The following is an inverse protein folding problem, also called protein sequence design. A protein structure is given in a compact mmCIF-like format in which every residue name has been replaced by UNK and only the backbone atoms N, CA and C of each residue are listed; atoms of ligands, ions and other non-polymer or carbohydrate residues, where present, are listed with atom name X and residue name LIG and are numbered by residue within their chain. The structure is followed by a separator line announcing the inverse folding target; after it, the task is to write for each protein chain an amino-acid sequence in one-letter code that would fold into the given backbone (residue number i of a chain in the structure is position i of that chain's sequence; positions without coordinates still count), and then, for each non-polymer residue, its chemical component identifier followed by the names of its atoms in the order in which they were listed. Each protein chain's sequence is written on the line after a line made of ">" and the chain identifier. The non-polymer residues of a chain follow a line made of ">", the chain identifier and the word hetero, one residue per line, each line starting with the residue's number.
data_IF_632635759037
#
_entry.id   IF_632635759037
#
_cell.length_a   1.000
_cell.length_b   1.000
_cell.length_c   1.000
_cell.angle_alpha   90.00
_cell.angle_beta   90.00
_cell.angle_gamma   90.00
#
_symmetry.space_group_name_H-M   'P 1'
#
loop_
_entity.id
_entity.type
_entity.pdbx_description
1 polymer ?
#
# COMPACT_ATOMS: atom_id res chain seq x y z
N UNK A 1 -12.63 6.42 -3.77
CA UNK A 1 -13.59 5.39 -2.51
C UNK A 1 -13.03 4.10 -3.19
N UNK A 2 -11.97 3.09 -2.78
CA UNK A 2 -11.44 1.78 -2.94
C UNK A 2 -12.65 0.81 -3.16
N UNK A 3 -14.07 0.44 -3.39
CA UNK A 3 -15.08 -0.04 -3.52
C UNK A 3 -15.77 0.20 -4.64
N UNK A 4 -16.70 -0.55 -5.24
CA UNK A 4 -17.57 0.08 -6.37
C UNK A 4 -19.05 -1.26 -6.20
N UNK A 5 -19.96 -1.02 -6.41
CA UNK A 5 -21.48 -1.88 -6.43
C UNK A 5 -21.90 -2.01 -7.72
N UNK A 6 -21.27 -3.42 -8.41
CA UNK A 6 -21.56 -3.86 -9.70
C UNK A 6 -22.66 -5.35 -9.24
N UNK A 7 -23.73 -5.16 -10.87
CA UNK A 7 -25.03 -6.10 -10.56
C UNK A 7 -24.15 -7.59 -10.91
N UNK A 8 -24.91 -8.47 -9.92
CA UNK A 8 -24.25 -9.98 -9.84
C UNK A 8 -25.48 -11.15 -10.14
N UNK A 9 -25.07 -12.18 -10.50
CA UNK A 9 -26.23 -13.31 -10.72
C UNK A 9 -25.89 -14.06 -8.89
N UNK A 10 -26.69 -14.15 -8.04
CA UNK A 10 -26.49 -14.37 -6.76
C UNK A 10 -26.83 -16.16 -6.89
N UNK A 11 -26.43 -17.05 -6.81
CA UNK A 11 -26.88 -18.62 -6.42
C UNK A 11 -26.69 -18.58 -5.42
N UNK A 12 -28.04 -19.22 -4.78
CA UNK A 12 -28.66 -19.72 -3.78
C UNK A 12 -29.61 -20.90 -3.50
N UNK A 13 -29.43 -21.92 -2.84
CA UNK A 13 -30.55 -22.90 -2.39
C UNK A 13 -31.16 -23.57 -3.80
N UNK A 14 -30.57 -23.73 -4.59
CA UNK A 14 -30.76 -23.71 -5.95
C UNK A 14 -31.51 -22.95 -7.38
N UNK A 15 -31.19 -21.94 -6.63
CA UNK A 15 -31.93 -20.77 -7.46
C UNK A 15 -31.20 -19.70 -7.94
N UNK A 16 -31.37 -18.91 -9.01
CA UNK A 16 -30.46 -17.79 -9.52
C UNK A 16 -31.13 -16.91 -9.28
N UNK A 17 -30.63 -15.53 -8.54
CA UNK A 17 -31.24 -14.01 -8.26
C UNK A 17 -30.29 -12.80 -8.42
N UNK A 18 -30.69 -11.94 -9.53
CA UNK A 18 -30.44 -10.50 -9.51
C UNK A 18 -30.33 -10.11 -8.37
N UNK A 19 -29.00 -9.77 -7.72
CA UNK A 19 -28.87 -8.87 -6.98
C UNK A 19 -27.85 -7.73 -7.51
N UNK A 20 -26.77 -7.00 -6.34
CA UNK A 20 -25.69 -6.60 -6.42
C UNK A 20 -24.52 -6.94 -5.48
N UNK A 21 -23.36 -6.58 -5.69
CA UNK A 21 -22.51 -6.67 -4.57
C UNK A 21 -21.26 -5.87 -4.78
N UNK A 22 -20.84 -5.56 -3.22
CA UNK A 22 -19.45 -4.76 -3.38
C UNK A 22 -18.53 -5.26 -3.65
N UNK A 23 -17.86 -4.74 -5.06
CA UNK A 23 -16.42 -5.24 -4.88
C UNK A 23 -15.38 -4.46 -5.01
N UNK A 24 -14.18 -5.09 -4.46
CA UNK A 24 -12.80 -4.04 -4.28
C UNK A 24 -12.72 -3.27 -5.54
N UNK A 25 -11.97 -2.04 -5.64
CA UNK A 25 -11.39 -1.76 -7.15
C UNK A 25 -9.89 -1.65 -7.08
N UNK A 26 -9.55 -2.31 -7.82
CA UNK A 26 -7.83 -2.80 -8.57
C UNK A 26 -8.02 -1.00 -9.43
N UNK A 27 -6.92 -0.76 -9.60
CA UNK A 27 -6.53 0.36 -10.30
C UNK A 27 -4.93 0.46 -10.89
N UNK A 28 -5.04 0.68 -12.62
CA UNK A 28 -2.93 1.01 -12.43
C UNK A 28 -2.51 2.37 -11.85
N UNK A 29 -1.46 2.68 -11.56
CA UNK A 29 -0.93 3.14 -10.05
C UNK A 29 0.04 3.58 -10.42
N UNK A 30 0.69 4.43 -11.51
CA UNK A 30 2.04 5.16 -11.74
C UNK A 30 2.58 5.64 -11.12
N UNK A 31 3.88 5.70 -10.51
CA UNK A 31 4.67 6.42 -8.95
C UNK A 31 5.52 7.34 -9.87
N UNK A 32 5.83 8.30 -9.66
CA UNK A 32 6.97 8.91 -10.54
C UNK A 32 7.70 9.97 -9.27
N UNK A 33 9.07 10.33 -9.36
CA UNK A 33 9.77 11.66 -8.68
C UNK A 33 10.61 12.19 -9.71
N UNK A 34 10.51 13.13 -9.38
CA UNK A 34 11.60 14.33 -10.32
C UNK A 34 11.70 14.02 -11.91
N UNK A 35 10.96 13.83 -12.47
CA UNK A 35 10.47 12.94 -13.70
C UNK A 35 10.75 11.94 -13.93
N UNK A 36 11.56 11.11 -13.39
CA UNK A 36 11.71 9.40 -13.58
C UNK A 36 10.59 8.82 -13.11
N UNK A 37 9.71 7.68 -13.85
CA UNK A 37 8.95 6.46 -13.24
C UNK A 37 9.56 5.98 -12.38
N UNK A 38 9.45 5.75 -11.15
CA UNK A 38 9.87 4.55 -9.99
C UNK A 38 8.75 3.10 -10.13
N UNK A 39 7.52 2.89 -10.34
CA UNK A 39 6.95 2.24 -10.51
C UNK A 39 5.70 2.43 -11.26
N UNK A 40 5.11 1.31 -11.97
CA UNK A 40 3.40 0.72 -12.05
C UNK A 40 2.92 -0.12 -11.44
N UNK A 41 1.75 -0.08 -10.36
CA UNK A 41 1.48 -1.11 -9.66
C UNK A 41 -0.15 -1.01 -9.95
N UNK A 42 -0.77 -2.38 -9.08
CA UNK A 42 -1.76 -2.58 -9.24
C UNK A 42 -2.42 -2.43 -7.57
N UNK A 43 -3.46 -0.95 -7.51
CA UNK A 43 -3.45 -0.69 -6.53
C UNK A 43 -4.64 -0.12 -6.09
N UNK A 44 -5.59 0.12 -4.72
CA UNK A 44 -6.42 0.83 -4.54
C UNK A 44 -6.39 2.43 -4.77
N UNK A 45 -7.39 3.06 -5.63
CA UNK A 45 -7.37 4.73 -5.63
C UNK A 45 -7.63 5.49 -4.74
N UNK A 46 -7.09 5.18 -3.24
CA UNK A 46 -7.24 5.64 -2.01
C UNK A 46 -5.60 6.14 -1.48
N UNK A 47 -5.60 6.70 -0.93
CA UNK A 47 -3.95 7.20 0.16
C UNK A 47 -2.95 6.96 -1.08
N UNK A 48 -2.97 7.72 -1.84
CA UNK A 48 -1.99 7.41 -3.10
C UNK A 48 -0.77 8.37 -3.02
N UNK A 49 -0.77 9.40 -2.05
CA UNK A 49 0.06 10.41 -1.86
C UNK A 49 1.23 9.66 -0.90
N UNK A 50 0.23 8.63 0.13
CA UNK A 50 0.78 8.05 0.79
C UNK A 50 1.82 6.37 0.72
N UNK A 51 1.21 6.33 -0.65
CA UNK A 51 1.53 4.83 -0.94
C UNK A 51 2.83 5.15 -1.95
N UNK A 52 2.89 6.62 -3.29
CA UNK A 52 4.32 7.03 -3.01
C UNK A 52 5.57 7.50 -2.09
N UNK A 53 5.24 8.24 -0.80
CA UNK A 53 6.05 8.52 -0.07
C UNK A 53 6.68 7.17 0.98
N UNK A 54 6.01 5.75 0.82
CA UNK A 54 6.11 4.84 1.06
C UNK A 54 6.98 3.57 0.24
N UNK A 55 6.56 4.51 -1.10
CA UNK A 55 7.14 3.34 -1.90
C UNK A 55 8.25 4.44 -1.90
N UNK A 56 9.05 5.36 -1.69
CA UNK A 56 10.60 5.98 -2.09
C UNK A 56 11.41 5.79 -0.92
N UNK A 57 10.76 5.27 0.16
CA UNK A 57 11.48 4.73 1.53
C UNK A 57 11.84 3.57 1.21
N UNK A 58 10.69 2.78 0.88
CA UNK A 58 10.93 1.04 1.22
C UNK A 58 11.71 0.42 -0.03
N UNK A 59 11.71 0.94 -1.44
CA UNK A 59 12.64 0.93 -2.69
C UNK A 59 14.18 1.81 -2.32
N UNK A 60 14.22 2.66 -1.13
CA UNK A 60 15.65 3.01 -0.73
C UNK A 60 16.12 4.23 -1.92
N UNK A 61 14.75 4.78 -2.46
CA UNK A 61 15.06 6.10 -3.42
C UNK A 61 15.36 7.35 -2.80
N UNK A 62 14.73 7.00 -1.09
CA UNK A 62 15.11 8.27 -0.07
C UNK A 62 15.38 7.72 0.72
N UNK A 63 16.09 8.26 1.83
CA UNK A 63 15.97 8.17 2.93
C UNK A 63 15.08 8.40 4.20
N UNK A 64 15.04 7.46 5.03
CA UNK A 64 13.62 7.99 6.23
C UNK A 64 13.66 9.09 6.73
N UNK A 65 14.57 9.78 6.73
CA UNK A 65 15.26 10.92 7.67
C UNK A 65 15.08 12.18 6.77
N UNK A 66 15.02 11.85 5.48
CA UNK A 66 14.95 13.38 4.48
C UNK A 66 13.45 13.72 3.89
N UNK A 67 12.45 12.74 4.37
CA UNK A 67 10.83 12.40 3.85
C UNK A 67 10.42 14.31 4.78
N UNK A 68 10.88 14.54 6.22
CA UNK A 68 10.37 15.59 6.68
C UNK A 68 10.96 16.95 6.16
N UNK A 69 11.91 16.82 4.92
CA UNK A 69 12.48 17.93 4.57
C UNK A 69 11.67 18.26 3.21
N UNK A 70 10.70 17.45 2.79
CA UNK A 70 10.32 17.25 1.38
C UNK A 70 8.89 18.12 1.50
N UNK A 71 9.39 19.46 1.14
CA UNK A 71 8.12 20.41 1.23
C UNK A 71 6.62 20.76 0.06
N UNK A 72 7.20 19.88 -0.67
CA UNK A 72 5.97 19.47 -1.83
C UNK A 72 5.07 18.44 -1.92
N UNK A 73 3.93 18.68 -2.29
CA UNK A 73 2.72 17.48 -2.57
C UNK A 73 2.67 17.02 -3.62
N UNK A 74 2.81 15.33 -3.60
CA UNK A 74 2.66 15.16 -5.01
C UNK A 74 1.10 15.02 -5.78
N UNK A 75 1.80 15.49 -6.76
CA UNK A 75 0.53 15.64 -8.42
C UNK A 75 -0.17 14.45 -8.03
N UNK A 76 -1.63 14.27 -8.36
CA UNK A 76 -2.59 12.75 -8.45
C UNK A 76 -3.31 13.79 -9.65
N UNK A 77 -3.68 12.91 -10.76
CA UNK A 77 -3.57 12.85 -12.14
C UNK A 77 -4.55 11.43 -12.53
N UNK A 78 -6.09 11.62 -12.75
CA UNK A 78 -6.63 10.88 -13.00
C UNK A 78 -6.77 10.35 -14.42
N UNK A 79 -6.75 9.51 -15.29
CA UNK A 79 -7.30 9.49 -16.95
C UNK A 79 -7.41 8.15 -16.64
N UNK A 80 -8.08 7.32 -18.27
CA UNK A 80 -8.84 6.29 -18.37
C UNK A 80 -7.93 5.14 -18.25
N UNK A 81 -7.20 5.16 -17.90
CA UNK A 81 -6.11 3.75 -17.85
C UNK A 81 -5.96 3.80 -16.09
N UNK A 82 -6.19 4.66 -15.19
CA UNK A 82 -5.93 4.33 -13.99
C UNK A 82 -5.26 5.91 -13.71
N UNK A 83 -3.94 6.25 -12.68
CA UNK A 83 -4.13 7.34 -11.91
C UNK A 83 -2.09 7.25 -12.27
N UNK A 84 -1.95 8.54 -11.91
CA UNK A 84 -0.34 8.82 -12.21
C UNK A 84 0.03 10.12 -11.00
N UNK A 85 0.62 9.75 -9.95
CA UNK A 85 1.36 10.04 -8.99
C UNK A 85 2.52 10.59 -9.23
N UNK A 86 2.49 12.22 -9.08
CA UNK A 86 3.69 12.74 -9.36
C UNK A 86 4.79 13.46 -8.15
N UNK A 87 5.53 13.46 -7.61
CA UNK A 87 6.39 14.35 -7.14
C UNK A 87 7.60 14.90 -7.75
N UNK A 88 7.71 15.86 -7.01
CA UNK A 88 8.97 16.91 -7.83
C UNK A 88 9.42 17.93 -6.66
N UNK A 89 10.55 17.50 -6.09
CA UNK A 89 11.57 17.62 -5.05
C UNK A 89 13.22 18.07 -5.42
N UNK A 90 13.46 18.74 -4.42
CA UNK A 90 14.61 19.25 -4.38
C UNK A 90 15.60 17.93 -3.55
N UNK A 91 15.27 16.88 -3.32
CA UNK A 91 15.91 15.72 -2.95
C UNK A 91 16.22 14.81 -3.85
N UNK A 92 17.85 14.46 -4.03
CA UNK A 92 17.77 13.85 -4.93
C UNK A 92 17.44 12.34 -5.07
N UNK A 93 17.53 11.27 -5.85
CA UNK A 93 17.04 10.05 -5.57
C UNK A 93 18.59 9.37 -5.16
N UNK A 94 18.42 8.01 -4.59
CA UNK A 94 19.93 7.38 -3.79
C UNK A 94 20.00 6.39 -5.15
N UNK A 95 19.12 5.75 -5.57
CA UNK A 95 19.03 5.24 -6.81
C UNK A 95 18.81 5.60 -8.04
N UNK A 96 19.26 4.68 -9.04
CA UNK A 96 18.59 5.11 -10.05
C UNK A 96 17.41 3.91 -10.47
N UNK A 97 16.12 4.73 -10.79
CA UNK A 97 15.24 3.91 -11.19
C UNK A 97 15.05 2.67 -12.16
N UNK A 98 14.86 1.90 -11.70
CA UNK A 98 14.85 0.26 -12.75
C UNK A 98 13.55 -0.04 -13.25
N UNK A 99 12.97 0.51 -13.84
CA UNK A 99 11.47 0.52 -14.51
C UNK A 99 11.74 -1.17 -15.73
N UNK A 100 10.97 -2.17 -14.73
CA UNK A 100 10.74 -3.42 -15.52
C UNK A 100 9.20 -3.60 -15.39
N UNK A 101 8.14 -2.52 -15.89
CA UNK A 101 6.64 -3.47 -16.05
C UNK A 101 6.03 -3.06 -15.29
N UNK A 102 4.90 -3.24 -15.09
CA UNK A 102 3.93 -3.67 -13.90
C UNK A 102 4.48 -4.69 -13.10
N UNK A 103 4.75 -4.47 -11.58
CA UNK A 103 5.13 -5.21 -10.85
C UNK A 103 3.73 -5.24 -9.94
N UNK A 104 3.29 -7.01 -9.97
CA UNK A 104 2.54 -7.33 -9.42
C UNK A 104 2.78 -7.66 -7.63
N UNK A 105 1.88 -7.06 -6.52
CA UNK A 105 1.52 -7.17 -5.34
C UNK A 105 1.92 -8.70 -4.72
N UNK A 106 2.16 -9.68 -5.68
CA UNK A 106 2.20 -11.11 -5.08
C UNK A 106 3.73 -11.51 -4.54
N UNK A 107 4.24 -12.27 -3.97
CA UNK A 107 4.71 -12.73 -2.87
C UNK A 107 6.14 -13.48 -3.49
N UNK A 108 5.95 -13.32 -4.58
CA UNK A 108 6.80 -14.16 -5.34
C UNK A 108 8.56 -13.90 -5.51
N UNK A 109 9.01 -13.11 -4.54
CA UNK A 109 10.25 -12.93 -4.26
C UNK A 109 11.29 -14.76 -4.06
N UNK A 110 10.56 -15.43 -3.86
CA UNK A 110 11.07 -16.47 -3.05
C UNK A 110 12.41 -17.19 -4.14
N UNK A 111 12.97 -16.35 -5.18
CA UNK A 111 14.04 -17.07 -6.09
C UNK A 111 14.64 -15.76 -6.14
N UNK A 112 15.09 -14.84 -6.03
CA UNK A 112 15.92 -13.85 -6.57
C UNK A 112 17.08 -13.86 -6.25
N UNK A 113 17.94 -14.09 -7.25
CA UNK A 113 19.78 -13.97 -7.03
C UNK A 113 20.04 -12.75 -6.23
N UNK A 114 21.19 -12.41 -5.03
CA UNK A 114 20.98 -11.86 -4.51
C UNK A 114 20.18 -11.05 -3.17
N UNK A 115 18.92 -12.13 -2.80
CA UNK A 115 18.75 -11.76 -1.07
C UNK A 115 19.37 -11.79 -0.24
N UNK A 116 20.69 -12.49 -0.15
CA UNK A 116 21.59 -12.47 1.33
C UNK A 116 22.34 -11.17 0.99
N UNK A 117 22.63 -10.40 -0.21
CA UNK A 117 22.99 -9.08 -0.61
C UNK A 117 22.08 -8.02 0.42
N UNK A 118 20.87 -8.23 -0.42
CA UNK A 118 19.69 -7.18 -0.05
C UNK A 118 19.86 -7.21 1.61
N UNK A 119 19.86 -8.50 2.38
CA UNK A 119 19.56 -8.41 4.24
C UNK A 119 20.96 -8.04 4.47
N UNK A 120 22.10 -8.29 4.08
CA UNK A 120 23.01 -7.40 4.34
C UNK A 120 23.29 -6.14 4.56
N UNK A 121 22.50 -5.36 3.59
CA UNK A 121 22.46 -4.09 3.44
C UNK A 121 21.38 -3.46 4.88
N UNK A 122 20.50 -4.26 4.74
CA UNK A 122 19.25 -3.55 5.90
C UNK A 122 19.85 -2.89 6.94
N UNK A 123 18.87 -2.09 7.69
CA UNK A 123 19.57 -1.53 8.90
C UNK A 123 18.89 -2.04 9.92
N UNK A 124 19.88 -2.48 11.00
CA UNK A 124 19.84 -3.09 12.32
C UNK A 124 18.85 -2.11 13.09
N UNK A 125 17.81 -2.59 13.48
CA UNK A 125 17.26 -1.86 14.72
C UNK A 125 17.02 -2.08 16.23
N UNK A 126 18.01 -1.21 16.43
CA UNK A 126 18.45 -1.49 18.03
C UNK A 126 17.71 -1.58 19.08
N UNK A 127 16.26 -1.05 18.59
CA UNK A 127 15.50 -1.06 19.65
C UNK A 127 14.65 -2.02 20.69
N UNK A 128 14.46 -2.28 21.35
CA UNK A 128 13.97 -3.45 21.58
C UNK A 128 12.14 -2.81 22.29
N UNK A 129 11.00 -3.05 21.47
CA UNK A 129 9.75 -2.67 22.01
C UNK A 129 9.21 -3.93 23.02
N UNK A 130 8.85 -3.00 24.16
CA UNK A 130 7.96 -3.93 25.41
C UNK A 130 7.10 -3.15 25.30
N UNK A 131 5.66 -4.40 25.11
CA UNK A 131 4.26 -4.45 25.35
C UNK A 131 3.84 -4.92 25.69
N UNK A 132 2.75 -5.39 26.36
CA UNK A 132 1.97 -6.30 26.88
C UNK A 132 1.45 -7.75 25.12
N UNK A 133 1.18 -8.62 25.67
CA UNK A 133 0.48 -9.39 24.35
C UNK A 133 -1.17 -8.43 24.25
N UNK A 134 -1.45 -8.62 25.05
CA UNK A 134 -3.34 -7.55 25.16
C UNK A 134 -3.39 -6.67 24.43
N UNK A 135 -2.38 -6.13 23.82
CA UNK A 135 -2.21 -4.72 23.29
C UNK A 135 -2.29 -5.14 21.70
N UNK A 136 -1.54 -6.53 21.30
CA UNK A 136 -1.80 -6.77 20.33
C UNK A 136 -3.14 -6.97 19.54
N UNK A 137 -3.61 -8.04 20.88
CA UNK A 137 -5.36 -8.42 20.60
C UNK A 137 -6.11 -7.29 20.01
N UNK A 138 -6.12 -6.27 21.49
CA UNK A 138 -6.75 -5.12 21.26
C UNK A 138 -6.27 -4.26 19.68
N UNK A 139 -5.48 -4.10 19.58
CA UNK A 139 -5.29 -3.37 18.21
C UNK A 139 -5.76 -4.26 16.96
N UNK A 140 -5.46 -5.34 16.95
CA UNK A 140 -6.43 -6.05 15.79
C UNK A 140 -7.55 -6.08 15.79
N UNK A 141 -8.22 -6.03 17.19
CA UNK A 141 -10.12 -5.87 17.16
C UNK A 141 -10.06 -4.33 16.86
N UNK A 142 -9.48 -3.36 17.48
CA UNK A 142 -9.79 -2.37 16.51
C UNK A 142 -9.61 -2.07 14.75
N UNK A 143 -8.13 -2.81 14.66
CA UNK A 143 -8.03 -2.20 13.33
C UNK A 143 -8.92 -3.24 12.73
N UNK A 144 -9.67 -4.08 12.74
CA UNK A 144 -10.83 -4.71 12.27
C UNK A 144 -12.31 -3.54 11.96
N UNK A 145 -12.38 -2.97 13.09
CA UNK A 145 -13.43 -2.24 12.96
C UNK A 145 -13.26 -0.63 12.14
N UNK A 146 -11.90 -0.55 11.68
CA UNK A 146 -11.87 0.54 10.83
C UNK A 146 -11.36 0.02 8.77
N UNK A 147 -11.59 -1.40 8.81
CA UNK A 147 -11.43 -2.04 7.42
C UNK A 147 -12.74 -2.03 7.05
N UNK A 148 -13.10 -0.45 6.33
CA UNK A 148 -14.31 -0.28 5.68
C UNK A 148 -14.33 -1.41 4.32
N UNK A 149 -13.17 -1.16 3.44
CA UNK A 149 -12.98 -2.01 2.37
C UNK A 149 -13.66 -3.16 2.52
N UNK A 150 -12.50 -4.03 3.42
CA UNK A 150 -12.87 -5.48 3.64
C UNK A 150 -13.88 -5.51 3.87
N UNK A 151 -14.39 -4.98 4.82
CA UNK A 151 -15.96 -5.56 5.08
C UNK A 151 -16.83 -5.52 3.94
N UNK A 152 -16.86 -4.75 3.72
CA UNK A 152 -17.75 -4.91 2.35
C UNK A 152 -17.26 -5.50 1.53
N UNK A 153 -16.05 -5.68 0.73
CA UNK A 153 -15.66 -6.84 -0.42
C UNK A 153 -15.19 -7.76 -0.08
N UNK A 154 -14.67 -8.07 0.89
CA UNK A 154 -14.04 -9.28 1.17
C UNK A 154 -12.69 -9.24 0.98
N UNK A 155 -12.32 -8.19 0.01
CA UNK A 155 -11.05 -8.40 -0.99
C UNK A 155 -10.18 -7.45 -0.63
N UNK A 156 -9.31 -7.02 0.31
CA UNK A 156 -8.64 -5.84 0.79
C UNK A 156 -7.77 -6.28 1.49
N UNK A 157 -6.13 -5.61 2.09
CA UNK A 157 -5.57 -6.30 2.93
C UNK A 157 -5.78 -4.41 3.36
N UNK A 158 -4.62 -4.92 4.38
CA UNK A 158 -4.91 -3.68 5.90
C UNK A 158 -3.41 -3.87 6.19
N UNK A 159 -2.71 -2.39 6.58
CA UNK A 159 -1.86 -2.82 7.31
C UNK A 159 -1.88 -1.08 8.24
N UNK A 160 -1.74 -1.41 10.28
CA UNK A 160 -1.84 -0.28 10.92
C UNK A 160 -0.67 -0.03 11.61
N UNK A 161 -0.57 1.16 11.97
CA UNK A 161 0.74 2.04 13.34
C UNK A 161 -0.28 1.38 14.53
N UNK A 162 0.33 0.54 15.13
CA UNK A 162 -0.16 0.59 16.65
C UNK A 162 1.28 0.93 17.47
N UNK A 163 0.78 1.75 18.28
CA UNK A 163 1.81 2.06 19.58
C UNK A 163 1.64 1.03 20.41
N UNK A 164 2.90 1.13 21.02
CA UNK A 164 3.52 0.46 22.89
C UNK A 164 1.93 0.49 23.71
N UNK A 165 1.56 1.95 23.53
CA UNK A 165 0.21 1.73 24.45
C UNK A 165 -1.00 1.76 23.93
N UNK A 166 -1.06 1.06 22.74
CA UNK A 166 -2.37 0.35 22.47
C UNK A 166 -2.67 1.46 21.66
N UNK A 167 -2.29 2.15 21.31
CA UNK A 167 -3.01 3.07 20.02
C UNK A 167 -2.81 3.15 18.61
N UNK A 168 -4.20 3.30 18.05
CA UNK A 168 -4.04 2.55 16.66
C UNK A 168 -3.82 3.93 16.12
N UNK A 169 -2.51 4.51 15.79
CA UNK A 169 -2.48 6.00 14.81
C UNK A 169 -3.02 6.33 13.86
N UNK A 170 -2.82 5.09 12.72
CA UNK A 170 -2.92 5.18 11.70
C UNK A 170 -3.70 3.57 10.40
N UNK A 171 -4.78 3.73 9.88
CA UNK A 171 -4.75 2.09 9.42
C UNK A 171 -5.30 2.80 8.12
N UNK A 172 -4.52 2.06 7.11
CA UNK A 172 -4.53 1.91 5.35
C UNK A 172 -4.83 0.20 5.13
N UNK A 173 -5.80 0.73 3.79
CA UNK A 173 -6.48 -0.57 3.03
C UNK A 173 -5.95 -0.53 1.61
N UNK A 174 -5.67 -1.63 1.40
CA UNK A 174 -5.48 -1.74 -0.59
C UNK A 174 -5.75 -2.89 -0.53
N UNK A 175 -6.13 -3.53 -1.80
CA UNK A 175 -6.66 -4.23 -2.74
C UNK A 175 -4.63 -5.28 -2.71
N UNK A 176 -3.96 -4.76 -3.01
CA UNK A 176 -2.62 -5.22 -2.82
C UNK A 176 -1.67 -5.06 -1.31
N UNK A 177 -1.42 -6.00 -0.42
CA UNK A 177 -0.83 -6.36 0.57
C UNK A 177 0.56 -5.43 0.95
N UNK A 178 1.27 -5.36 -0.50
CA UNK A 178 2.80 -4.55 -0.49
C UNK A 178 2.28 -3.05 -0.28
N UNK A 179 0.94 -2.64 -1.08
CA UNK A 179 0.52 -1.21 -0.83
C UNK A 179 -0.53 -0.68 -0.21
N UNK A 180 -0.69 -1.70 0.90
CA UNK A 180 -1.58 -1.43 2.05
C UNK A 180 -0.65 -0.70 3.13
#
# INVERSE_FOLDING_TARGET
>A
MNYRKVPVTQWSDGTAKISSDEVAVESVVSLNCNGFELATLLASPDELEHLLFGHLICEGYVANDVLNRINSTPKIESNKNGFVVSLTTEIPLLIEPRTKGITNTSCGACNIDGLDGLISTLPIIGRKLNFDISILHGGMEAMRKLQSGFSKTGGMHCAGLLSTDGELTFVSEDIGRHSA
#
